data_IF_994419236018
#
_entry.id   IF_994419236018
#
_cell.length_a   1.000
_cell.length_b   1.000
_cell.length_c   1.000
_cell.angle_alpha   90.00
_cell.angle_beta   90.00
_cell.angle_gamma   90.00
#
_symmetry.space_group_name_H-M   'P 1'
#
loop_
_entity.id
_entity.type
_entity.pdbx_description
1 polymer ?
#
# COMPACT_ATOMS: atom_id res chain seq x y z
N UNK A 1 -18.01 -13.31 -4.93
CA UNK A 1 -18.30 -12.15 -4.57
C UNK A 1 -16.93 -11.11 -4.84
N UNK A 2 -17.29 -10.18 -5.48
CA UNK A 2 -16.03 -8.96 -5.63
C UNK A 2 -15.87 -8.14 -4.05
N UNK A 3 -14.65 -8.39 -4.11
CA UNK A 3 -14.18 -8.04 -2.80
C UNK A 3 -13.51 -6.43 -2.86
N UNK A 4 -13.75 -5.45 -1.73
CA UNK A 4 -13.27 -4.20 -1.68
C UNK A 4 -12.26 -4.23 -1.19
N UNK A 5 -11.46 -2.54 -1.36
CA UNK A 5 -10.64 -2.11 -0.69
C UNK A 5 -10.59 -0.84 -0.48
N UNK A 6 -10.36 -0.25 0.85
CA UNK A 6 -10.66 1.25 0.57
C UNK A 6 -8.45 1.59 0.60
N UNK A 7 -8.80 2.69 0.01
CA UNK A 7 -7.36 3.37 0.03
C UNK A 7 -7.72 5.19 0.25
N UNK A 8 -7.09 5.97 1.01
CA UNK A 8 -6.68 7.19 0.87
C UNK A 8 -7.45 7.88 -0.68
N UNK A 9 -7.82 9.10 -0.15
CA UNK A 9 -8.59 9.81 -1.47
C UNK A 9 -7.08 10.29 -2.25
N UNK A 10 -6.16 10.26 -1.49
CA UNK A 10 -4.48 11.12 -2.96
C UNK A 10 -4.31 10.13 -3.45
N UNK A 11 -4.38 8.60 -3.21
CA UNK A 11 -4.21 7.54 -3.75
C UNK A 11 -4.63 7.09 -4.84
N UNK A 12 -5.36 7.72 -4.97
CA UNK A 12 -6.89 7.24 -6.17
C UNK A 12 -6.56 7.55 -7.47
N UNK A 13 -5.97 8.84 -8.01
CA UNK A 13 -5.10 9.27 -9.00
C UNK A 13 -3.90 8.79 -9.50
N UNK A 14 -3.21 8.04 -8.25
CA UNK A 14 -2.22 7.21 -8.61
C UNK A 14 -1.88 6.40 -8.89
N UNK A 15 -3.09 5.15 -8.31
CA UNK A 15 -3.27 3.76 -8.52
C UNK A 15 -3.99 3.75 -10.33
N UNK A 16 -4.32 4.73 -10.52
CA UNK A 16 -4.94 5.10 -11.82
C UNK A 16 -3.89 5.49 -12.79
N UNK A 17 -2.64 5.73 -12.87
CA UNK A 17 -1.64 6.34 -13.20
C UNK A 17 -0.45 5.36 -13.41
N UNK A 18 -0.75 3.85 -12.53
CA UNK A 18 0.11 3.31 -12.52
C UNK A 18 1.01 3.61 -11.66
N UNK A 19 1.27 4.41 -10.39
CA UNK A 19 2.32 5.01 -9.69
C UNK A 19 2.08 4.05 -8.24
N UNK A 20 1.16 4.21 -8.02
CA UNK A 20 0.94 3.40 -6.37
C UNK A 20 0.82 1.55 -6.84
N UNK A 21 1.70 0.80 -6.78
CA UNK A 21 1.65 -0.52 -7.08
C UNK A 21 1.76 -1.83 -6.28
N UNK A 22 1.73 -0.63 -5.17
CA UNK A 22 1.82 -1.88 -3.61
C UNK A 22 1.42 -1.22 -2.61
N UNK A 23 0.71 -1.81 -1.31
CA UNK A 23 -0.18 -1.05 -0.07
C UNK A 23 0.46 -1.97 0.92
N UNK A 24 0.74 -1.73 1.97
CA UNK A 24 0.98 -2.47 3.36
C UNK A 24 -0.25 -2.45 4.33
N UNK A 25 -0.47 -3.55 4.42
CA UNK A 25 -1.58 -3.53 5.59
C UNK A 25 -1.16 -4.80 7.15
N UNK A 26 -2.00 -4.07 8.17
CA UNK A 26 -1.94 -5.13 9.18
C UNK A 26 -3.11 -6.20 8.95
N UNK A 27 -4.04 -5.89 8.24
CA UNK A 27 -5.01 -7.54 8.20
C UNK A 27 -5.02 -7.26 6.40
N UNK A 28 -5.07 -8.44 5.97
CA UNK A 28 -6.07 -8.52 4.68
C UNK A 28 -6.24 -10.32 4.42
N UNK A 29 -7.58 -10.39 3.54
CA UNK A 29 -7.68 -11.26 3.46
C UNK A 29 -8.17 -11.29 1.94
N UNK A 30 -7.72 -12.05 1.47
CA UNK A 30 -7.37 -12.53 -0.54
C UNK A 30 -6.31 -13.22 -0.72
N UNK A 31 -6.07 -13.36 -2.02
CA UNK A 31 -4.99 -13.92 -2.88
C UNK A 31 -4.73 -13.57 -4.18
N UNK A 32 -3.62 -13.87 -4.24
CA UNK A 32 -2.77 -13.90 -5.70
C UNK A 32 -4.01 -13.68 -6.81
N UNK A 33 -4.48 -13.43 -8.05
CA UNK A 33 -5.43 -13.45 -8.92
C UNK A 33 -6.50 -12.89 -8.53
N UNK A 34 -6.94 -12.67 -7.67
CA UNK A 34 -8.18 -12.34 -6.68
C UNK A 34 -8.34 -10.61 -7.82
N UNK A 35 -9.63 -10.57 -7.73
CA UNK A 35 -9.88 -8.52 -8.46
C UNK A 35 -10.60 -8.28 -7.02
N UNK A 36 -10.22 -7.03 -7.08
CA UNK A 36 -10.58 -6.13 -5.75
C UNK A 36 -11.67 -4.87 -6.53
N UNK A 37 -12.43 -4.48 -6.05
CA UNK A 37 -12.60 -3.08 -6.09
C UNK A 37 -12.67 -2.49 -5.10
N UNK A 38 -11.55 -0.83 -5.73
CA UNK A 38 -11.24 0.04 -4.60
C UNK A 38 -11.82 1.21 -5.02
N UNK A 39 -11.96 1.98 -3.89
CA UNK A 39 -12.56 3.64 -3.40
C UNK A 39 -11.94 4.41 -2.64
N UNK A 40 -12.37 5.33 -2.66
CA UNK A 40 -11.88 6.52 -1.37
C UNK A 40 -12.07 6.27 -0.24
N UNK A 41 -11.96 5.98 0.53
CA UNK A 41 -12.37 5.75 2.09
C UNK A 41 -13.18 4.71 2.88
N UNK A 42 -13.68 4.49 3.45
CA UNK A 42 -14.59 3.16 3.82
C UNK A 42 -16.21 3.34 2.70
N UNK A 43 -16.29 4.68 3.09
CA UNK A 43 -18.10 5.05 2.91
C UNK A 43 -18.13 5.48 0.89
N UNK A 44 -16.79 5.42 0.78
CA UNK A 44 -16.47 6.04 -0.49
C UNK A 44 -16.88 5.51 -1.84
N UNK A 45 -17.42 5.40 -3.10
CA UNK A 45 -17.84 5.07 -3.49
C UNK A 45 -16.94 4.36 -4.67
N UNK A 46 -17.09 3.47 -5.80
CA UNK A 46 -16.18 2.63 -6.29
C UNK A 46 -15.58 3.64 -7.32
N UNK A 47 -14.24 3.42 -7.33
CA UNK A 47 -13.58 3.88 -8.34
C UNK A 47 -13.21 3.19 -9.44
N UNK A 48 -12.76 1.98 -9.47
CA UNK A 48 -12.10 1.03 -10.42
C UNK A 48 -11.76 -0.48 -9.94
N UNK A 49 -11.32 -1.01 -10.60
CA UNK A 49 -10.65 -2.12 -9.84
C UNK A 49 -9.07 -2.88 -10.29
N UNK A 50 -8.67 -3.45 -9.42
CA UNK A 50 -7.31 -4.13 -8.70
C UNK A 50 -7.65 -5.57 -9.06
N UNK A 51 -5.95 -6.10 -9.62
CA UNK A 51 -5.99 -7.53 -9.55
C UNK A 51 -4.33 -7.97 -8.73
N UNK A 52 -4.94 -8.41 -7.66
CA UNK A 52 -3.63 -8.61 -6.74
C UNK A 52 -2.60 -9.97 -7.32
N UNK A 53 -1.38 -9.38 -7.69
CA UNK A 53 -0.28 -10.28 -8.16
C UNK A 53 0.11 -10.54 -7.44
N UNK A 54 1.05 -9.94 -6.27
CA UNK A 54 1.30 -10.83 -4.75
C UNK A 54 1.21 -10.48 -3.64
N UNK A 55 1.63 -11.00 -2.52
CA UNK A 55 1.57 -11.34 -1.28
C UNK A 55 1.99 -11.82 -0.21
N UNK A 56 3.28 -11.05 0.49
CA UNK A 56 3.91 -11.29 1.44
C UNK A 56 4.16 -10.78 2.45
N UNK A 57 3.89 -11.58 3.61
CA UNK A 57 4.38 -11.14 4.87
C UNK A 57 5.86 -10.54 4.90
N UNK A 58 5.97 -9.43 6.27
CA UNK A 58 6.90 -9.13 6.94
C UNK A 58 7.05 -7.85 7.17
N UNK A 59 8.01 -7.87 8.26
CA UNK A 59 7.85 -6.60 9.57
C UNK A 59 8.13 -5.41 8.49
N UNK A 60 7.07 -4.77 9.00
CA UNK A 60 7.24 -3.34 8.61
C UNK A 60 8.36 -2.56 8.28
N UNK A 61 9.58 -2.28 8.52
CA UNK A 61 10.46 -1.28 8.42
C UNK A 61 11.97 -2.35 7.94
N UNK A 62 11.42 -4.15 8.30
CA UNK A 62 12.82 -4.45 7.59
C UNK A 62 12.02 -4.36 5.89
N UNK A 63 10.66 -4.73 5.51
CA UNK A 63 10.06 -4.55 4.17
C UNK A 63 10.47 -3.15 3.44
N UNK A 64 10.85 -1.88 4.61
CA UNK A 64 10.82 -0.32 3.73
C UNK A 64 12.38 -0.34 3.59
N UNK A 65 13.34 -1.06 4.59
CA UNK A 65 14.45 -0.44 4.84
C UNK A 65 15.65 -1.64 4.50
N UNK A 66 14.91 -2.76 4.31
CA UNK A 66 15.53 -3.81 4.41
C UNK A 66 16.25 -4.59 2.96
N UNK A 67 16.67 -3.33 2.19
CA UNK A 67 17.05 -3.40 1.14
C UNK A 67 18.78 -2.87 0.84
N UNK A 68 19.19 -3.68 -0.07
CA UNK A 68 20.93 -3.50 -0.02
C UNK A 68 21.65 -1.90 -0.48
N UNK A 69 20.58 -1.05 -1.17
CA UNK A 69 20.73 0.31 -0.88
C UNK A 69 19.60 1.05 -0.76
N UNK A 70 19.85 2.60 -0.04
CA UNK A 70 18.83 3.73 0.15
C UNK A 70 18.27 3.93 -0.95
N UNK A 71 18.89 3.68 -2.52
CA UNK A 71 18.17 3.74 -3.67
C UNK A 71 16.90 2.72 -3.65
N UNK A 72 17.41 2.04 -3.16
CA UNK A 72 16.01 0.32 -3.45
C UNK A 72 14.79 0.71 -2.51
N UNK A 73 15.22 1.05 -0.97
CA UNK A 73 14.45 1.42 -0.22
C UNK A 73 13.46 2.95 -0.61
N UNK A 74 14.21 3.73 -1.42
CA UNK A 74 13.24 5.18 -2.17
C UNK A 74 12.21 4.39 -2.79
N UNK A 75 12.75 3.07 -4.01
CA UNK A 75 12.24 3.01 -5.02
C UNK A 75 10.71 2.19 -4.20
N UNK A 76 11.49 1.65 -3.05
CA UNK A 76 10.02 0.87 -2.69
C UNK A 76 9.04 1.39 -1.90
N UNK A 77 9.10 2.55 -1.68
CA UNK A 77 8.35 3.72 -0.95
C UNK A 77 7.70 4.40 -2.53
N UNK A 78 8.42 4.61 -3.24
CA UNK A 78 7.70 5.07 -4.09
C UNK A 78 6.62 4.20 -4.75
N UNK A 79 6.80 2.87 -4.98
CA UNK A 79 5.52 1.92 -5.02
C UNK A 79 4.08 1.94 -4.23
N UNK A 80 4.32 2.53 -3.01
CA UNK A 80 3.27 2.95 -2.36
C UNK A 80 2.33 4.34 -2.71
N UNK A 81 3.38 5.02 -3.97
CA UNK A 81 2.44 5.69 -4.08
C UNK A 81 3.34 7.55 -3.85
N UNK A 82 4.16 7.03 -3.09
CA UNK A 82 4.86 8.09 -2.15
C UNK A 82 6.49 9.23 -3.15
N UNK A 83 6.37 9.95 -4.02
CA UNK A 83 6.98 10.50 -4.57
C UNK A 83 7.68 12.13 -4.40
N UNK A 84 7.44 12.44 -2.95
CA UNK A 84 8.20 13.12 -2.30
C UNK A 84 9.79 13.45 -2.41
N UNK A 85 10.44 14.98 -1.83
CA UNK A 85 11.79 14.50 -1.51
C UNK A 85 11.84 14.07 -0.20
N UNK A 86 11.22 13.77 0.54
CA UNK A 86 11.61 13.37 2.17
C UNK A 86 10.41 12.14 1.85
N UNK A 87 10.86 10.87 1.01
CA UNK A 87 9.35 9.53 1.08
C UNK A 87 9.87 8.82 2.16
N UNK A 88 10.73 8.97 3.10
CA UNK A 88 10.84 8.32 4.01
C UNK A 88 10.53 8.50 5.25
N UNK A 89 10.58 9.60 5.52
CA UNK A 89 9.55 10.49 6.39
C UNK A 89 8.07 11.17 6.57
N UNK A 90 7.92 10.78 4.85
CA UNK A 90 5.93 11.03 4.36
C UNK A 90 5.63 10.09 4.70
N UNK A 91 6.45 8.52 4.47
CA UNK A 91 5.87 7.41 4.60
C UNK A 91 5.28 7.02 6.14
N UNK A 92 6.63 6.92 6.95
CA UNK A 92 6.05 7.06 8.57
C UNK A 92 5.40 7.90 8.93
N UNK A 93 5.30 9.37 8.38
CA UNK A 93 4.08 9.88 9.01
C UNK A 93 2.90 9.73 8.54
N UNK A 94 2.46 9.17 7.28
CA UNK A 94 0.92 8.69 6.98
C UNK A 94 0.72 7.16 7.47
N UNK A 95 2.02 6.66 7.71
CA UNK A 95 1.92 5.06 8.29
C UNK A 95 0.60 5.23 9.66
N UNK A 96 1.65 6.06 10.54
CA UNK A 96 1.36 6.06 12.10
C UNK A 96 0.05 7.01 12.01
N UNK A 97 -0.68 7.93 10.89
CA UNK A 97 -1.48 8.38 11.45
C UNK A 97 -2.72 7.55 10.63
N UNK A 98 -2.21 6.30 9.76
CA UNK A 98 -3.60 5.52 9.81
C UNK A 98 -3.79 4.80 10.87
N UNK A 99 -2.58 4.01 11.35
CA UNK A 99 -2.53 3.27 12.50
C UNK A 99 -2.75 3.27 13.86
N UNK A 100 -2.91 2.10 14.64
CA UNK A 100 -3.48 2.44 16.19
C UNK A 100 -2.01 2.18 16.41
N UNK A 101 -1.97 2.82 17.87
CA UNK A 101 -1.27 2.43 18.87
C UNK A 101 -1.01 1.04 18.86
N UNK A 102 0.35 0.57 19.05
CA UNK A 102 0.66 -1.12 18.96
C UNK A 102 1.28 -1.46 17.38
N UNK A 103 0.85 -0.25 16.37
CA UNK A 103 0.89 -1.06 14.94
C UNK A 103 1.86 0.16 14.46
N UNK A 104 2.38 1.43 14.94
CA UNK A 104 2.85 2.35 14.62
C UNK A 104 4.91 1.90 13.93
N UNK A 105 5.18 3.03 13.27
CA UNK A 105 6.26 2.27 12.52
C UNK A 105 7.11 2.16 13.81
N UNK A 106 7.27 2.46 14.95
CA UNK A 106 8.32 2.73 15.91
C UNK A 106 7.99 0.84 16.30
N UNK A 107 6.73 0.83 16.83
CA UNK A 107 6.69 -1.23 17.22
C UNK A 107 6.89 -1.96 15.67
N UNK A 108 7.22 -1.55 14.65
CA UNK A 108 8.04 -2.57 13.60
C UNK A 108 6.83 -3.90 13.29
N UNK A 109 4.98 -3.60 13.50
CA UNK A 109 4.67 -4.58 13.19
C UNK A 109 4.18 -5.53 11.88
N UNK A 110 4.09 -6.95 12.03
CA UNK A 110 3.98 -7.39 10.84
C UNK A 110 3.19 -6.92 9.51
N UNK A 111 3.03 -6.67 8.53
CA UNK A 111 2.20 -6.42 7.76
C UNK A 111 2.15 -7.34 6.38
N UNK A 112 1.32 -7.73 5.45
CA UNK A 112 1.14 -8.08 4.53
C UNK A 112 1.39 -6.62 3.17
N UNK A 113 2.70 -6.70 2.53
CA UNK A 113 2.47 -6.29 1.28
C UNK A 113 2.13 -6.47 -0.13
N UNK A 114 1.02 -6.01 -0.42
CA UNK A 114 0.23 -6.31 -1.92
C UNK A 114 0.60 -5.70 -2.64
N UNK A 115 1.30 -6.29 -3.62
CA UNK A 115 1.79 -5.73 -4.99
C UNK A 115 0.10 -6.17 -5.47
N UNK A 116 -0.23 -5.08 -6.97
CA UNK A 116 -1.46 -5.19 -7.26
C UNK A 116 -1.39 -4.24 -8.46
N UNK A 117 -2.61 -4.84 -9.52
CA UNK A 117 -2.45 -3.56 -10.58
C UNK A 117 -3.76 -3.68 -11.09
N UNK A 118 -3.70 -2.53 -11.66
CA UNK A 118 -4.73 -1.56 -11.84
C UNK A 118 -5.62 -1.97 -13.59
N UNK A 119 -6.85 -2.29 -13.12
CA UNK A 119 -6.90 -2.98 -14.55
C UNK A 119 -8.16 -1.91 -14.89
N UNK A 120 -7.11 -1.35 -16.37
CA UNK A 120 -8.24 -0.32 -17.24
C UNK A 120 -9.71 -0.69 -17.69
N UNK A 121 -10.56 -0.20 -17.67
CA UNK A 121 -11.78 -0.62 -18.75
C UNK A 121 -11.61 -0.69 -19.72
#
# INVERSE_FOLDING_TARGET
MTKSISFQKGSIPLIKQGKKTVTRRIKFTGNPGDIFYFKAGRNGRKEGYIEILRINEQLLRNGILGHATMKEDIEEIKKEGIYSITPLIDFMTIWDNINKEGYEWKDNPGVFRIEFKYLED
#
